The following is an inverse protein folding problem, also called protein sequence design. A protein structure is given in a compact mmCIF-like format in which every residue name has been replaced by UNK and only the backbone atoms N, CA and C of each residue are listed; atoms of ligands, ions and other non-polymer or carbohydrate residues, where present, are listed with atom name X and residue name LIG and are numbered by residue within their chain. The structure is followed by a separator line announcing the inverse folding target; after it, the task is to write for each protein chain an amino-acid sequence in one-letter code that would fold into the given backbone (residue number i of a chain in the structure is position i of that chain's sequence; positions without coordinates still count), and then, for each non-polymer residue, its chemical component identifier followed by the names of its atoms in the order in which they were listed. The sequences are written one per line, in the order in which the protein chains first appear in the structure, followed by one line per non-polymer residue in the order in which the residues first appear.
data_IF_699788181571
#
_entry.id   IF_699788181571
#
_cell.length_a   1.000
_cell.length_b   1.000
_cell.length_c   1.000
_cell.angle_alpha   90.00
_cell.angle_beta   90.00
_cell.angle_gamma   90.00
#
_symmetry.space_group_name_H-M   'P 1'
#
loop_
_entity.id
_entity.type
_entity.pdbx_description
1 polymer ?
#
# COMPACT_ATOMS: atom_id res chain seq x y z
N UNK A 1 36.41 42.21 -34.97
CA UNK A 1 35.02 41.62 -34.78
C UNK A 1 35.05 40.49 -34.31
N UNK A 2 34.60 40.00 -32.67
CA UNK A 2 34.36 38.72 -32.11
C UNK A 2 32.52 38.54 -32.43
N UNK A 3 32.69 37.17 -32.90
CA UNK A 3 31.21 37.22 -32.87
C UNK A 3 30.65 36.30 -31.54
N UNK A 4 30.05 36.57 -30.82
CA UNK A 4 29.33 35.85 -29.74
C UNK A 4 27.90 34.74 -30.40
N UNK A 5 28.70 33.66 -29.97
CA UNK A 5 27.83 32.25 -30.25
C UNK A 5 26.96 32.62 -29.33
N UNK A 6 25.45 32.60 -29.66
CA UNK A 6 24.49 32.07 -27.92
C UNK A 6 24.06 30.67 -28.37
N UNK A 7 24.48 29.65 -27.05
CA UNK A 7 24.20 28.31 -27.15
C UNK A 7 22.52 28.66 -26.48
N UNK A 8 21.50 28.30 -27.37
CA UNK A 8 20.13 27.86 -26.66
C UNK A 8 20.44 26.48 -26.09
N UNK A 9 20.08 26.55 -25.06
CA UNK A 9 19.76 25.45 -24.08
C UNK A 9 17.95 25.08 -24.17
N UNK A 10 17.46 24.24 -24.37
CA UNK A 10 16.81 23.54 -24.82
C UNK A 10 16.54 23.18 -23.46
N UNK A 11 15.77 24.01 -22.39
CA UNK A 11 15.08 22.87 -21.43
C UNK A 11 13.86 22.19 -21.86
N UNK A 12 14.37 21.28 -21.81
CA UNK A 12 13.04 19.54 -22.01
C UNK A 12 12.40 19.58 -20.91
N UNK A 13 11.39 20.42 -20.90
CA UNK A 13 10.17 20.28 -19.44
C UNK A 13 9.68 19.14 -19.75
N UNK A 14 10.09 17.69 -18.95
CA UNK A 14 9.69 16.53 -18.70
C UNK A 14 8.17 17.23 -18.05
N UNK A 15 6.62 16.93 -19.08
CA UNK A 15 5.96 17.17 -18.35
C UNK A 15 5.14 15.59 -17.55
N UNK A 16 5.38 15.33 -16.57
CA UNK A 16 5.04 14.11 -15.90
C UNK A 16 3.52 14.98 -15.26
N UNK A 17 2.81 14.25 -16.31
CA UNK A 17 1.19 14.45 -16.15
C UNK A 17 0.85 13.61 -15.02
N UNK A 18 0.49 14.26 -13.34
CA UNK A 18 -0.04 13.31 -13.12
C UNK A 18 -1.35 12.84 -13.57
N UNK A 19 -1.49 11.35 -13.26
CA UNK A 19 -2.98 10.86 -13.73
C UNK A 19 -3.57 11.14 -12.83
N UNK A 20 -4.36 11.54 -13.14
CA UNK A 20 -6.08 12.33 -12.46
C UNK A 20 -6.84 10.81 -12.26
N UNK A 21 -7.32 11.01 -10.66
CA UNK A 21 -8.24 10.00 -10.23
C UNK A 21 -9.13 9.31 -11.44
N UNK A 22 -9.46 8.19 -11.53
CA UNK A 22 -10.48 7.66 -12.11
C UNK A 22 -9.94 6.26 -12.45
N UNK A 23 -10.93 5.74 -13.64
CA UNK A 23 -10.65 4.50 -13.88
C UNK A 23 -9.14 3.92 -14.80
N UNK A 24 -8.12 3.23 -14.90
CA UNK A 24 -7.11 2.66 -15.89
C UNK A 24 -8.04 2.70 -17.38
N UNK A 25 -7.59 3.65 -17.90
CA UNK A 25 -7.74 3.80 -19.56
C UNK A 25 -8.14 2.44 -20.20
N UNK A 26 -6.15 1.13 -19.87
CA UNK A 26 -6.40 0.20 -20.31
C UNK A 26 -5.64 -0.88 -19.48
N UNK A 27 -6.39 -1.59 -18.84
CA UNK A 27 -5.20 -2.62 -18.08
C UNK A 27 -4.43 -3.20 -18.84
N UNK A 28 -3.20 -3.57 -18.51
CA UNK A 28 -1.95 -3.94 -18.94
C UNK A 28 -0.92 -5.14 -18.32
N UNK A 29 -0.84 -5.87 -18.73
CA UNK A 29 0.65 -6.97 -17.84
C UNK A 29 1.55 -6.80 -18.46
N UNK A 30 3.42 -6.62 -17.64
CA UNK A 30 4.17 -5.82 -17.91
C UNK A 30 5.15 -7.20 -17.89
N UNK A 31 5.19 -7.65 -19.41
CA UNK A 31 6.29 -9.25 -19.95
C UNK A 31 7.52 -8.80 -19.39
N UNK A 32 8.18 -7.55 -19.71
CA UNK A 32 9.76 -7.06 -19.91
C UNK A 32 10.13 -6.67 -18.20
N UNK A 33 11.21 -7.42 -17.80
CA UNK A 33 11.53 -7.06 -16.64
C UNK A 33 12.38 -6.07 -16.56
N UNK A 34 11.74 -5.12 -15.27
CA UNK A 34 12.95 -3.35 -14.86
C UNK A 34 14.40 -3.66 -14.69
N UNK A 35 15.46 -3.15 -15.35
CA UNK A 35 16.47 -3.11 -14.87
C UNK A 35 16.72 -2.49 -13.30
N UNK A 36 16.92 -3.44 -12.32
CA UNK A 36 17.18 -2.94 -10.89
C UNK A 36 18.44 -2.14 -10.76
N UNK A 37 18.29 -1.14 -10.41
CA UNK A 37 19.82 -0.35 -9.82
C UNK A 37 20.46 -1.37 -8.58
N UNK A 38 21.88 -0.94 -9.07
CA UNK A 38 22.66 -1.63 -7.75
C UNK A 38 22.93 -0.80 -6.49
N UNK A 39 22.08 0.18 -6.76
CA UNK A 39 21.24 0.97 -4.89
C UNK A 39 20.44 0.37 -4.32
N UNK A 40 19.65 -1.00 -5.54
CA UNK A 40 18.78 -1.57 -4.12
C UNK A 40 19.23 -2.77 -3.80
N UNK A 41 19.57 -2.66 -2.57
CA UNK A 41 20.87 -3.28 -1.12
C UNK A 41 19.64 -3.49 -0.01
N UNK A 42 19.62 -4.47 0.49
CA UNK A 42 19.11 -4.64 2.15
C UNK A 42 19.82 -3.40 3.02
N UNK A 43 18.88 -3.06 3.75
CA UNK A 43 17.58 -3.39 3.94
C UNK A 43 16.90 -2.03 2.65
N UNK A 44 16.03 -2.71 2.00
CA UNK A 44 15.06 -2.56 0.97
C UNK A 44 13.46 -2.51 0.98
N UNK A 45 13.02 -1.60 0.24
CA UNK A 45 11.76 -1.38 0.14
C UNK A 45 11.28 -1.49 -1.65
N UNK A 46 10.52 -2.57 -2.11
CA UNK A 46 10.39 -1.92 -3.30
C UNK A 46 8.56 -1.56 -2.85
N UNK A 47 8.42 0.03 -3.79
CA UNK A 47 7.05 0.65 -3.57
C UNK A 47 6.58 0.30 -5.27
N UNK A 48 5.70 -0.54 -4.93
CA UNK A 48 4.93 -0.48 -6.25
C UNK A 48 3.62 0.02 -6.49
N UNK A 49 3.25 1.07 -7.36
CA UNK A 49 1.88 1.64 -7.34
C UNK A 49 1.09 1.63 -8.62
N UNK A 50 1.30 0.54 -9.38
CA UNK A 50 0.54 -0.08 -10.37
C UNK A 50 -0.82 -0.17 -10.17
N UNK A 51 -1.73 0.61 -11.03
CA UNK A 51 -3.03 0.17 -11.32
C UNK A 51 -3.59 0.06 -12.36
N UNK A 52 -4.88 -1.03 -12.55
CA UNK A 52 -5.37 -1.38 -13.99
C UNK A 52 -6.70 -1.11 -13.29
N UNK A 53 -6.62 -1.10 -12.54
CA UNK A 53 -8.54 -0.39 -12.14
C UNK A 53 -8.40 1.03 -11.52
N UNK A 54 -8.94 1.46 -10.70
CA UNK A 54 -9.26 2.98 -10.61
C UNK A 54 -7.77 3.67 -9.21
N UNK A 55 -7.42 4.61 -10.33
CA UNK A 55 -6.06 5.19 -9.94
C UNK A 55 -6.45 6.20 -8.99
N UNK A 56 -5.55 5.77 -7.88
CA UNK A 56 -5.96 6.89 -6.45
C UNK A 56 -4.58 8.57 -6.96
N UNK A 57 -5.06 9.24 -6.81
CA UNK A 57 -3.48 10.72 -6.87
C UNK A 57 -2.87 10.48 -5.54
N UNK A 58 -3.62 9.96 -4.21
CA UNK A 58 -2.59 9.91 -3.07
C UNK A 58 -1.68 9.00 -2.95
N UNK A 59 -1.64 8.30 -4.27
CA UNK A 59 -0.50 6.95 -4.78
C UNK A 59 1.30 7.85 -5.00
N UNK A 60 0.91 9.49 -5.68
CA UNK A 60 2.17 9.99 -5.20
C UNK A 60 2.79 10.71 -4.14
N UNK A 61 1.86 11.40 -3.45
CA UNK A 61 2.09 11.29 -1.87
C UNK A 61 2.20 10.47 -1.10
N UNK A 62 2.09 9.24 -1.14
CA UNK A 62 2.83 8.03 -0.25
C UNK A 62 3.79 6.99 -1.14
N UNK A 63 3.94 7.46 -1.98
CA UNK A 63 5.44 7.31 -2.80
C UNK A 63 6.21 8.44 -2.28
N UNK A 64 5.83 9.76 -1.64
CA UNK A 64 7.10 10.87 -1.42
C UNK A 64 7.24 10.47 0.31
N UNK A 65 5.73 10.02 0.96
CA UNK A 65 5.94 10.18 2.48
C UNK A 65 6.44 8.57 2.39
N UNK A 66 7.02 7.86 1.97
CA UNK A 66 7.70 6.78 2.07
C UNK A 66 9.25 6.79 2.03
N UNK A 67 9.72 7.61 0.94
CA UNK A 67 11.08 8.23 0.95
C UNK A 67 11.67 9.10 1.84
N UNK A 68 10.16 9.79 2.08
CA UNK A 68 11.42 10.52 3.82
C UNK A 68 10.98 9.50 5.03
N UNK A 69 10.47 9.32 5.16
CA UNK A 69 10.16 8.12 6.08
C UNK A 69 11.54 6.99 6.34
N UNK A 70 11.80 6.69 5.06
CA UNK A 70 13.22 5.80 4.96
C UNK A 70 14.14 6.03 5.10
N UNK A 71 14.59 7.22 4.35
CA UNK A 71 15.47 8.34 4.26
C UNK A 71 16.21 8.17 5.70
N UNK A 72 16.18 8.48 6.97
CA UNK A 72 16.84 8.47 8.29
C UNK A 72 17.14 7.13 8.80
N UNK A 73 16.03 6.05 8.46
CA UNK A 73 16.79 4.54 8.66
C UNK A 73 17.47 4.14 7.09
N UNK A 74 18.03 4.83 6.37
CA UNK A 74 18.62 4.27 5.36
C UNK A 74 18.22 3.63 4.42
N UNK A 75 17.50 2.94 4.42
CA UNK A 75 16.43 1.75 3.66
C UNK A 75 16.46 2.49 2.48
N UNK A 76 16.82 1.09 1.59
CA UNK A 76 16.97 1.61 -0.32
C UNK A 76 15.48 1.54 -0.70
N UNK A 77 14.74 2.77 -1.49
CA UNK A 77 13.74 2.22 -1.88
C UNK A 77 13.93 2.25 -3.04
N UNK A 78 12.97 1.28 -3.90
CA UNK A 78 12.63 1.14 -5.75
C UNK A 78 11.25 1.58 -6.02
N UNK A 79 10.60 2.39 -6.45
CA UNK A 79 9.87 2.96 -7.16
C UNK A 79 9.24 1.62 -8.48
N UNK A 80 8.22 1.28 -8.11
CA UNK A 80 8.11 0.48 -9.84
C UNK A 80 6.60 0.61 -10.22
N UNK A 81 5.47 0.93 -11.30
CA UNK A 81 4.81 0.45 -11.82
C UNK A 81 4.25 -0.66 -12.61
N UNK A 82 6.15 -1.47 -13.14
CA UNK A 82 6.35 -2.58 -14.03
C UNK A 82 5.97 -4.16 -13.27
N UNK A 83 4.77 -4.85 -13.17
CA UNK A 83 4.58 -6.17 -12.83
C UNK A 83 5.67 -7.22 -12.93
N UNK A 84 6.50 -6.78 -13.95
CA UNK A 84 7.29 -7.55 -14.32
C UNK A 84 8.75 -7.92 -13.54
N UNK A 85 8.67 -7.06 -12.59
CA UNK A 85 9.32 -7.20 -10.87
C UNK A 85 9.45 -7.96 -10.24
N UNK A 86 8.08 -8.61 -10.06
CA UNK A 86 7.82 -9.95 -10.06
C UNK A 86 7.99 -11.23 -10.85
N UNK A 87 8.90 -11.17 -10.38
CA UNK A 87 9.77 -12.60 -10.29
C UNK A 87 10.71 -12.57 -9.36
N UNK A 88 11.44 -14.47 -9.21
CA UNK A 88 11.96 -14.80 -7.78
C UNK A 88 13.12 -14.06 -7.93
N UNK A 89 13.82 -13.59 -8.95
CA UNK A 89 15.23 -13.30 -9.11
C UNK A 89 15.44 -12.05 -8.52
N UNK A 90 14.71 -11.26 -8.68
CA UNK A 90 14.20 -9.30 -8.57
C UNK A 90 13.93 -9.32 -7.23
N UNK A 91 12.53 -10.11 -6.86
CA UNK A 91 11.76 -9.99 -5.34
C UNK A 91 12.85 -10.50 -4.63
N UNK A 92 13.98 -11.82 -4.70
CA UNK A 92 15.05 -11.85 -3.36
C UNK A 92 15.81 -10.84 -3.22
N UNK A 93 15.69 -9.15 -4.10
CA UNK A 93 16.15 -7.91 -3.82
C UNK A 93 15.85 -7.33 -2.70
N UNK A 94 14.13 -7.28 -2.12
CA UNK A 94 13.63 -6.68 -1.75
C UNK A 94 13.35 -7.43 -0.40
N UNK A 95 13.42 -6.69 0.89
CA UNK A 95 13.08 -7.15 2.39
C UNK A 95 11.75 -6.75 2.27
N UNK A 96 10.70 -5.76 2.69
CA UNK A 96 9.36 -5.34 2.11
C UNK A 96 8.84 -5.25 0.54
N UNK A 97 7.56 -5.29 0.57
CA UNK A 97 7.04 -5.03 -0.62
C UNK A 97 5.71 -3.85 -0.31
N UNK A 98 5.78 -2.86 -0.39
CA UNK A 98 5.03 -1.70 -0.31
C UNK A 98 3.82 -1.81 -1.49
N UNK A 99 2.01 -2.56 -1.31
CA UNK A 99 1.07 -2.00 -2.25
C UNK A 99 0.70 -1.11 -1.95
N UNK A 100 1.33 0.21 -2.93
CA UNK A 100 0.37 1.68 -2.77
C UNK A 100 -0.34 1.80 -3.59
N UNK A 101 -1.72 1.45 -3.29
CA UNK A 101 -3.17 1.44 -3.64
C UNK A 101 -3.27 0.85 -5.11
N UNK A 102 -2.65 -0.13 -5.13
CA UNK A 102 -2.90 -1.08 -6.08
C UNK A 102 -4.32 -1.42 -6.23
N UNK A 103 -4.48 -1.30 -7.71
CA UNK A 103 -5.68 -1.93 -8.05
C UNK A 103 -6.23 -2.43 -9.12
N UNK A 104 -7.00 -3.40 -9.69
CA UNK A 104 -7.42 -4.04 -10.39
C UNK A 104 -6.40 -5.23 -10.82
N UNK A 105 -6.89 -5.91 -11.79
CA UNK A 105 -5.69 -6.94 -12.22
C UNK A 105 -4.45 -6.80 -13.00
N UNK A 106 -3.28 -6.99 -11.58
CA UNK A 106 -1.71 -6.71 -11.66
C UNK A 106 -1.25 -7.16 -12.56
N UNK A 107 -1.24 -8.63 -12.77
CA UNK A 107 0.10 -9.88 -12.46
C UNK A 107 -0.47 -10.74 -13.04
N UNK A 108 0.61 -11.15 -14.24
CA UNK A 108 0.15 -12.55 -14.92
C UNK A 108 0.66 -13.71 -14.16
N UNK A 109 0.16 -14.68 -14.35
CA UNK A 109 -0.10 -16.18 -13.50
C UNK A 109 1.22 -16.25 -13.09
N UNK A 110 2.70 -15.99 -13.11
CA UNK A 110 4.13 -16.59 -13.14
C UNK A 110 4.19 -15.70 -11.88
N UNK A 111 3.60 -13.92 -12.11
CA UNK A 111 4.00 -12.94 -11.71
C UNK A 111 3.26 -13.14 -9.99
N UNK A 112 2.06 -13.67 -9.91
CA UNK A 112 1.09 -14.31 -9.11
C UNK A 112 2.01 -15.17 -8.17
N UNK A 113 2.85 -16.19 -8.66
CA UNK A 113 3.14 -17.05 -8.05
C UNK A 113 4.22 -17.18 -7.32
N UNK A 114 4.97 -16.61 -8.24
CA UNK A 114 6.06 -15.02 -7.79
C UNK A 114 6.33 -14.67 -6.31
N UNK A 115 5.22 -13.82 -6.79
CA UNK A 115 4.59 -13.15 -5.23
C UNK A 115 4.01 -13.84 -4.07
N UNK A 116 3.55 -14.57 -4.43
CA UNK A 116 2.79 -15.41 -3.59
C UNK A 116 3.90 -16.29 -2.71
N UNK A 117 4.56 -17.03 -3.74
CA UNK A 117 6.04 -18.16 -3.17
C UNK A 117 6.64 -16.89 -2.17
N UNK A 118 7.19 -15.58 -2.58
CA UNK A 118 7.84 -14.59 -1.82
C UNK A 118 7.31 -14.68 -0.72
N UNK A 119 5.93 -14.43 -0.40
CA UNK A 119 4.99 -14.44 1.01
C UNK A 119 5.25 -15.46 1.97
N UNK A 120 4.64 -16.52 1.05
CA UNK A 120 4.81 -17.97 2.40
C UNK A 120 6.22 -18.21 2.48
N UNK A 121 6.95 -17.77 1.90
CA UNK A 121 8.81 -18.17 2.56
C UNK A 121 9.26 -16.77 3.36
N UNK A 122 8.67 -16.31 3.87
CA UNK A 122 8.83 -15.17 4.91
C UNK A 122 8.58 -13.73 4.05
N UNK A 123 8.61 -13.31 3.22
CA UNK A 123 8.28 -12.20 2.52
C UNK A 123 7.19 -10.91 3.27
N UNK A 124 7.26 -10.21 3.54
CA UNK A 124 6.48 -8.54 4.06
C UNK A 124 6.01 -7.85 3.53
N UNK A 125 5.06 -7.39 3.61
CA UNK A 125 3.85 -7.01 2.55
C UNK A 125 3.13 -5.74 3.39
N UNK A 126 3.29 -4.70 3.08
CA UNK A 126 2.49 -3.06 3.68
C UNK A 126 1.77 -2.87 2.38
N UNK A 127 0.44 -2.80 2.62
CA UNK A 127 -0.21 -2.85 1.58
C UNK A 127 -1.09 -1.66 2.30
N UNK A 128 -1.64 -0.62 1.27
CA UNK A 128 -1.84 0.44 1.67
C UNK A 128 -3.31 0.85 0.72
N UNK A 129 -4.40 1.60 1.37
CA UNK A 129 -5.52 1.55 0.96
C UNK A 129 -6.39 1.04 -0.20
N UNK A 130 -6.38 1.78 -1.26
CA UNK A 130 -6.85 0.74 -2.75
C UNK A 130 -5.93 -0.65 -2.79
N UNK A 131 -4.73 -0.82 -2.12
CA UNK A 131 -4.45 -2.61 -2.56
C UNK A 131 -5.51 -3.62 -1.82
N UNK A 132 -6.46 -2.55 -1.15
CA UNK A 132 -7.38 -3.47 -0.10
C UNK A 132 -8.87 -3.36 -0.84
N UNK A 133 -8.97 -2.17 -1.73
CA UNK A 133 -10.23 -1.59 -2.32
C UNK A 133 -10.36 -2.43 -3.65
N UNK A 134 -10.53 -2.99 -4.04
CA UNK A 134 -10.64 -3.77 -5.48
C UNK A 134 -11.65 -5.05 -5.61
N UNK A 135 -12.77 -4.46 -5.73
CA UNK A 135 -14.06 -5.47 -6.36
C UNK A 135 -13.58 -6.51 -7.56
N UNK A 136 -12.94 -6.42 -8.40
CA UNK A 136 -13.11 -7.33 -9.43
C UNK A 136 -11.73 -7.92 -9.74
N UNK A 137 -10.72 -8.18 -8.32
CA UNK A 137 -9.49 -8.79 -8.67
C UNK A 137 -10.01 -10.37 -8.73
N UNK A 138 -8.98 -10.82 -9.65
CA UNK A 138 -9.97 -12.21 -9.92
C UNK A 138 -8.83 -12.99 -9.07
N UNK A 139 -7.97 -12.77 -8.57
CA UNK A 139 -7.17 -13.31 -7.42
C UNK A 139 -7.18 -13.67 -5.75
N UNK A 140 -8.35 -14.29 -6.13
CA UNK A 140 -8.85 -14.83 -4.17
C UNK A 140 -7.99 -15.48 -3.63
N UNK A 141 -6.72 -15.32 -3.93
CA UNK A 141 -5.70 -15.73 -3.00
C UNK A 141 -5.10 -14.41 -2.06
N UNK A 142 -4.93 -13.32 -2.96
CA UNK A 142 -5.03 -11.94 -2.83
C UNK A 142 -5.93 -11.64 -1.69
N UNK A 143 -7.14 -11.57 -2.36
CA UNK A 143 -8.20 -11.17 -1.62
C UNK A 143 -8.41 -11.82 0.04
N UNK A 144 -8.24 -13.06 -0.57
CA UNK A 144 -9.35 -14.01 0.78
C UNK A 144 -8.12 -14.56 2.16
N UNK A 145 -6.47 -14.19 1.50
CA UNK A 145 -5.64 -14.83 2.37
C UNK A 145 -4.45 -13.89 2.47
N UNK A 146 -4.32 -13.17 1.87
CA UNK A 146 -3.17 -12.09 1.98
C UNK A 146 -4.22 -10.44 2.96
N UNK A 147 -5.04 -9.99 1.69
CA UNK A 147 -5.71 -9.40 2.40
C UNK A 147 -6.66 -9.63 3.34
N UNK A 148 -7.49 -10.76 3.51
CA UNK A 148 -8.06 -11.17 4.81
C UNK A 148 -9.81 -10.97 4.50
N UNK A 149 -10.27 -10.42 3.44
CA UNK A 149 -11.42 -9.94 3.01
C UNK A 149 -11.26 -9.57 1.65
N UNK A 150 -12.32 -9.18 1.03
CA UNK A 150 -12.79 -8.66 -0.33
C UNK A 150 -13.80 -7.55 -0.34
N UNK A 151 -13.26 -6.50 -0.74
CA UNK A 151 -13.80 -5.25 -0.79
C UNK A 151 -15.31 -5.05 -1.59
N UNK A 152 -15.96 -4.89 -0.99
CA UNK A 152 -17.52 -4.60 -1.59
C UNK A 152 -18.08 -3.01 -2.20
N UNK A 153 -17.85 -2.18 -1.23
CA UNK A 153 -17.62 -1.17 -1.91
C UNK A 153 -17.98 0.37 -0.09
N UNK A 154 -17.37 1.25 -0.27
CA UNK A 154 -17.44 2.10 0.57
C UNK A 154 -18.60 3.38 0.55
N UNK A 155 -19.21 4.30 1.74
CA UNK A 155 -20.30 5.29 2.02
C UNK A 155 -19.12 6.42 1.10
N UNK A 156 -19.25 7.84 1.02
CA UNK A 156 -18.85 8.81 0.47
C UNK A 156 -17.55 8.98 1.46
N UNK A 157 -16.45 9.96 1.14
CA UNK A 157 -15.68 10.24 1.87
C UNK A 157 -16.32 11.26 3.02
N UNK A 158 -15.80 10.73 4.22
CA UNK A 158 -16.20 11.93 5.34
C UNK A 158 -15.59 11.42 6.45
N UNK A 159 -15.39 12.61 7.40
CA UNK A 159 -14.59 11.82 8.90
C UNK A 159 -15.76 10.77 9.98
N UNK A 160 -14.56 10.13 10.54
CA UNK A 160 -15.34 8.95 11.28
C UNK A 160 -13.82 9.42 12.67
N UNK A 161 -14.60 8.47 13.68
CA UNK A 161 -13.44 8.53 14.66
C UNK A 161 -12.64 6.85 14.53
N UNK A 162 -11.17 6.73 14.45
CA UNK A 162 -10.56 5.50 14.60
C UNK A 162 -10.57 5.15 15.95
N UNK A 163 -10.42 3.75 15.86
CA UNK A 163 -10.01 3.67 17.63
C UNK A 163 -9.10 2.49 17.54
N UNK A 164 -7.86 2.32 18.40
CA UNK A 164 -6.74 1.86 18.53
C UNK A 164 -7.30 0.41 19.60
N UNK A 165 -7.11 -0.75 19.01
CA UNK A 165 -7.25 -1.91 19.64
C UNK A 165 -6.14 -2.48 20.23
N UNK A 166 -5.16 -2.47 19.62
CA UNK A 166 -3.62 -2.56 20.01
C UNK A 166 -2.47 -1.66 19.83
N UNK A 167 -2.37 -0.29 21.41
CA UNK A 167 -1.62 0.51 21.54
C UNK A 167 -0.41 -0.37 21.90
N UNK A 168 -0.57 -1.63 22.52
CA UNK A 168 0.94 -1.88 22.29
C UNK A 168 2.02 -2.10 21.36
N UNK A 169 1.58 -2.67 20.08
CA UNK A 169 2.08 -3.27 18.98
C UNK A 169 2.93 -1.58 18.34
N UNK A 170 4.29 -2.15 18.06
CA UNK A 170 5.15 -1.57 17.88
C UNK A 170 4.72 -0.94 17.17
N UNK A 171 3.57 -1.49 15.93
CA UNK A 171 3.16 -0.50 14.58
C UNK A 171 2.48 0.76 15.43
N UNK A 172 1.59 0.72 16.32
CA UNK A 172 1.10 2.00 16.38
C UNK A 172 1.42 3.00 17.47
N UNK A 173 3.12 2.80 17.66
CA UNK A 173 4.00 3.41 18.33
C UNK A 173 3.36 4.91 17.48
N UNK A 174 3.47 6.24 18.61
CA UNK A 174 2.84 7.44 18.29
C UNK A 174 1.74 7.85 17.25
N UNK A 175 0.48 6.62 17.17
CA UNK A 175 -0.80 7.16 17.17
C UNK A 175 -1.29 6.91 18.62
N UNK A 176 -2.54 8.06 18.60
CA UNK A 176 -3.48 8.11 19.69
C UNK A 176 -4.28 7.23 19.52
N UNK A 177 -4.81 6.93 20.98
CA UNK A 177 -5.70 5.43 21.07
C UNK A 177 -7.16 5.91 20.13
N UNK A 178 -7.36 6.82 19.89
CA UNK A 178 -8.16 7.18 18.98
C UNK A 178 -8.30 8.57 18.40
N UNK A 179 -8.47 8.98 17.13
CA UNK A 179 -8.30 9.98 16.45
C UNK A 179 -9.67 10.42 15.01
N UNK A 180 -9.89 11.56 14.87
CA UNK A 180 -10.79 11.90 13.68
C UNK A 180 -10.03 11.33 12.32
N UNK A 181 -10.34 10.65 11.59
CA UNK A 181 -9.82 10.75 10.40
C UNK A 181 -10.90 11.02 8.75
N UNK A 182 -11.00 11.79 8.23
CA UNK A 182 -11.40 11.19 7.09
C UNK A 182 -11.03 10.46 5.68
N UNK A 183 -11.99 9.39 5.21
CA UNK A 183 -11.39 8.59 4.37
C UNK A 183 -12.85 8.02 4.02
N UNK A 184 -12.59 7.16 2.85
CA UNK A 184 -13.43 6.14 2.35
C UNK A 184 -13.10 5.01 3.30
N UNK A 185 -14.65 4.51 3.90
CA UNK A 185 -15.20 3.55 5.06
C UNK A 185 -15.22 2.14 4.59
N UNK A 186 -13.89 1.46 4.27
CA UNK A 186 -14.05 0.15 3.09
C UNK A 186 -14.95 -1.29 3.91
N UNK A 187 -16.20 -1.17 3.47
CA UNK A 187 -17.18 -2.46 3.64
C UNK A 187 -16.47 -3.90 2.94
N UNK A 188 -16.13 -4.72 3.58
CA UNK A 188 -15.42 -6.26 3.43
C UNK A 188 -16.66 -6.77 3.12
N UNK A 189 -16.68 -8.09 2.38
CA UNK A 189 -17.82 -9.09 2.31
C UNK A 189 -16.98 -9.92 3.61
N UNK A 190 -16.62 -9.88 4.51
CA UNK A 190 -16.67 -10.87 5.67
C UNK A 190 -15.36 -9.93 6.56
N UNK A 191 -15.89 -9.88 7.89
CA UNK A 191 -14.80 -9.10 8.69
C UNK A 191 -13.55 -10.32 8.64
N UNK A 192 -12.39 -9.36 8.71
CA UNK A 192 -11.30 -10.07 8.35
C UNK A 192 -10.39 -10.81 9.85
N UNK A 193 -11.21 -10.77 10.96
CA UNK A 193 -10.42 -11.23 12.14
C UNK A 193 -10.72 -12.86 12.23
N UNK A 194 -9.92 -13.73 12.61
CA UNK A 194 -9.44 -14.55 12.76
C UNK A 194 -8.15 -14.71 13.61
N UNK A 195 -7.89 -16.23 13.34
CA UNK A 195 -6.41 -17.08 14.29
C UNK A 195 -5.15 -16.38 13.67
N UNK A 196 -5.30 -15.78 12.13
CA UNK A 196 -4.18 -15.58 11.45
C UNK A 196 -4.27 -14.05 11.40
N UNK A 197 -5.19 -13.16 11.77
CA UNK A 197 -5.47 -11.71 12.14
C UNK A 197 -5.33 -11.15 13.68
N UNK A 198 -4.34 -10.14 13.65
CA UNK A 198 -4.50 -9.25 14.61
C UNK A 198 -5.12 -7.80 14.03
N UNK A 199 -5.90 -7.63 14.48
CA UNK A 199 -6.63 -6.12 14.52
C UNK A 199 -5.66 -4.51 14.96
N UNK A 200 -5.49 -3.99 14.86
CA UNK A 200 -4.40 -2.78 15.35
C UNK A 200 -5.80 -1.78 15.43
N UNK A 201 -6.57 -1.41 14.44
CA UNK A 201 -7.79 -0.31 14.80
C UNK A 201 -8.92 -0.80 14.01
N UNK A 202 -9.88 -0.32 14.27
CA UNK A 202 -11.46 -0.27 14.27
C UNK A 202 -11.91 1.37 13.70
N UNK A 203 -13.01 1.43 12.71
CA UNK A 203 -13.85 2.14 12.77
C UNK A 203 -15.35 2.03 13.10
N UNK A 204 -15.17 3.92 14.17
CA UNK A 204 -16.51 3.62 15.06
C UNK A 204 -17.57 3.76 13.70
N UNK A 205 -18.79 2.98 13.63
CA UNK A 205 -19.65 2.90 12.44
C UNK A 205 -20.61 4.20 12.87
N UNK A 206 -20.70 4.18 14.05
CA UNK A 206 -22.11 5.06 14.80
C UNK A 206 -21.40 7.19 14.86
N UNK A 207 -20.06 7.20 14.04
CA UNK A 207 -19.43 8.51 13.98
C UNK A 207 -19.41 8.69 12.33
N UNK A 208 -20.37 8.15 11.81
CA UNK A 208 -20.38 8.15 10.15
C UNK A 208 -21.50 7.72 9.50
N UNK A 209 -21.38 8.36 8.45
CA UNK A 209 -23.27 7.73 7.78
C UNK A 209 -23.01 7.26 6.73
N UNK A 210 -23.32 6.00 7.00
CA UNK A 210 -22.87 4.63 5.80
C UNK A 210 -24.02 5.14 4.37
N UNK A 211 -24.87 6.12 3.91
CA UNK A 211 -25.87 6.14 3.16
C UNK A 211 -26.35 4.98 2.84
N UNK A 212 -26.05 4.16 1.73
CA UNK A 212 -26.45 2.68 1.20
C UNK A 212 -25.17 1.05 1.10
N UNK A 213 -24.27 2.02 1.88
CA UNK A 213 -23.35 1.01 2.31
C UNK A 213 -24.01 -0.12 3.58
N UNK A 214 -23.47 -1.17 3.56
CA UNK A 214 -23.71 -2.08 4.54
C UNK A 214 -22.74 -1.94 5.77
N UNK A 215 -23.73 -1.92 6.89
CA UNK A 215 -22.26 -1.59 8.65
C UNK A 215 -21.88 -3.16 8.81
N UNK A 216 -20.87 -3.08 8.92
CA UNK A 216 -20.06 -3.87 9.40
C UNK A 216 -20.22 -5.09 10.48
N UNK A 217 -20.53 -3.76 11.78
CA UNK A 217 -20.88 -3.90 12.58
C UNK A 217 -19.47 -3.75 13.45
N UNK A 218 -18.58 -4.89 13.62
CA UNK A 218 -17.41 -4.49 13.84
C UNK A 218 -16.71 -4.44 12.76
N UNK A 219 -15.95 -3.40 12.69
CA UNK A 219 -15.28 -2.90 11.31
C UNK A 219 -13.66 -2.66 11.66
N UNK A 220 -13.11 -3.41 11.72
CA UNK A 220 -11.67 -3.22 11.65
C UNK A 220 -11.52 -2.33 10.29
N UNK A 221 -10.12 -1.92 10.36
CA UNK A 221 -9.73 -1.01 9.19
C UNK A 221 -8.21 -1.42 8.97
N UNK A 222 -7.07 -1.44 10.58
CA UNK A 222 -6.13 -1.78 10.10
C UNK A 222 -5.63 -3.23 10.69
N UNK A 223 -5.28 -3.60 10.05
CA UNK A 223 -4.65 -5.19 10.87
C UNK A 223 -3.48 -5.86 10.01
N UNK A 224 -2.52 -6.57 10.85
CA UNK A 224 -1.40 -7.45 10.59
C UNK A 224 -2.18 -9.11 10.35
N UNK A 225 -1.52 -9.73 9.48
CA UNK A 225 -1.86 -10.84 8.86
C UNK A 225 -0.85 -11.67 8.75
N UNK A 226 -0.94 -13.29 9.53
CA UNK A 226 0.06 -14.06 8.94
C UNK A 226 0.10 -15.00 7.90
N UNK A 227 0.95 -14.72 6.54
CA UNK A 227 0.59 -15.25 5.76
C UNK A 227 1.67 -16.81 5.43
N UNK A 228 1.55 -17.95 5.71
CA UNK A 228 2.69 -18.40 5.90
C UNK A 228 3.90 -18.39 6.73
N UNK A 229 5.35 -17.86 6.27
CA UNK A 229 6.21 -17.72 6.93
C UNK A 229 6.12 -15.92 7.26
N UNK A 230 5.39 -15.49 6.42
CA UNK A 230 5.52 -13.63 5.94
C UNK A 230 4.26 -13.24 6.44
N UNK A 231 3.88 -12.26 5.85
CA UNK A 231 3.03 -11.21 6.56
C UNK A 231 2.35 -10.25 5.95
N UNK A 232 0.95 -9.62 6.28
CA UNK A 232 0.72 -8.31 5.35
C UNK A 232 0.65 -7.27 6.60
N UNK A 233 0.37 -6.30 6.10
CA UNK A 233 0.06 -5.12 7.30
C UNK A 233 -0.54 -4.40 6.10
N UNK A 234 -2.30 -4.48 6.51
CA UNK A 234 -3.42 -3.88 5.82
C UNK A 234 -3.42 -2.19 6.23
N UNK A 235 -3.95 -1.20 6.02
CA UNK A 235 -4.42 -0.28 6.08
C UNK A 235 -5.66 0.55 4.82
N UNK A 236 -7.23 0.74 5.45
CA UNK A 236 -7.59 0.75 4.30
C UNK A 236 -7.98 2.12 4.30
N UNK A 237 -6.81 2.93 5.25
CA UNK A 237 -7.24 4.55 4.81
C UNK A 237 -5.92 4.83 3.93
N UNK A 238 -5.75 6.47 3.57
CA UNK A 238 -4.67 6.39 2.44
C UNK A 238 -5.46 6.99 1.01
N UNK A 239 -6.90 7.62 1.23
CA UNK A 239 -7.54 8.12 0.15
C UNK A 239 -7.10 9.37 -0.81
N UNK A 240 -6.71 10.41 0.35
CA UNK A 240 -6.06 11.56 0.32
C UNK A 240 -4.63 11.94 0.43
N UNK A 241 -4.54 12.72 -0.67
CA UNK A 241 -3.03 13.45 -0.74
C UNK A 241 -2.64 13.67 0.96
N UNK A 242 -2.99 14.59 1.13
CA UNK A 242 -3.25 15.25 2.30
C UNK A 242 -2.82 14.67 3.55
N UNK A 243 -3.68 13.39 3.48
CA UNK A 243 -3.60 12.31 4.90
C UNK A 243 -1.75 11.71 4.74
N UNK A 244 -1.06 11.72 3.44
CA UNK A 244 0.14 11.20 3.81
C UNK A 244 0.94 12.42 4.27
N UNK A 245 0.57 13.38 4.66
CA UNK A 245 1.36 14.76 5.43
C UNK A 245 1.15 14.34 6.83
N UNK A 246 -0.43 13.87 7.52
CA UNK A 246 -0.17 13.93 8.41
C UNK A 246 0.66 13.12 9.03
N UNK A 247 0.94 13.73 10.93
CA UNK A 247 1.32 13.03 11.23
C UNK A 247 1.13 11.91 12.06
N UNK A 248 0.02 11.39 12.46
CA UNK A 248 -0.07 9.90 12.90
C UNK A 248 -0.14 9.31 11.57
N UNK A 249 -0.86 9.41 10.26
CA UNK A 249 -0.33 8.41 8.77
C UNK A 249 1.07 8.09 9.36
N UNK A 250 1.85 9.44 9.35
CA UNK A 250 3.11 8.68 8.77
C UNK A 250 3.64 8.16 9.81
N UNK A 251 3.66 8.62 11.22
CA UNK A 251 3.63 7.65 12.23
C UNK A 251 3.22 5.96 11.90
N UNK A 252 2.08 5.33 11.54
CA UNK A 252 1.12 4.67 11.13
C UNK A 252 2.72 3.71 10.18
N UNK A 253 3.06 4.48 8.74
CA UNK A 253 3.25 4.01 7.83
C UNK A 253 5.20 3.54 7.94
N UNK A 254 5.43 4.92 9.10
CA UNK A 254 7.13 4.06 9.75
C UNK A 254 6.92 2.98 10.86
N UNK A 255 6.02 2.74 11.40
CA UNK A 255 5.93 1.96 11.78
C UNK A 255 5.60 0.35 11.69
N UNK A 256 4.62 0.26 10.23
CA UNK A 256 4.54 -1.23 9.83
C UNK A 256 5.87 -1.00 8.82
N UNK A 257 6.86 -0.11 7.97
CA UNK A 257 7.77 -0.45 7.40
C UNK A 257 8.35 -0.96 8.74
N UNK A 258 8.88 -0.48 9.69
CA UNK A 258 9.77 -1.16 10.41
C UNK A 258 9.54 -2.45 10.98
N UNK A 259 8.00 -2.43 11.17
CA UNK A 259 7.75 -3.85 11.42
C UNK A 259 8.19 -5.06 10.78
N UNK A 260 7.88 -4.25 9.03
CA UNK A 260 8.13 -5.44 7.98
C UNK A 260 9.49 -5.52 7.52
N UNK A 261 10.36 -4.77 8.18
CA UNK A 261 12.09 -4.65 7.78
C UNK A 261 12.04 -5.63 8.97
N UNK A 262 11.56 -5.90 10.28
CA UNK A 262 11.94 -6.43 11.65
C UNK A 262 12.30 -8.05 11.18
N UNK A 263 13.30 -8.64 11.03
CA UNK A 263 12.87 -10.14 10.68
C UNK A 263 12.89 -10.58 12.06
N UNK A 264 13.11 -9.99 13.00
CA UNK A 264 12.88 -10.60 14.19
C UNK A 264 10.91 -11.02 15.19
N UNK A 265 10.78 -9.81 14.85
CA UNK A 265 9.37 -9.39 14.76
C UNK A 265 8.01 -10.64 14.27
N UNK A 266 7.05 -10.84 15.23
CA UNK A 266 6.18 -11.82 14.77
C UNK A 266 5.52 -11.28 13.14
N UNK A 267 4.96 -12.27 12.63
CA UNK A 267 4.70 -12.06 11.23
C UNK A 267 3.09 -11.44 11.28
N UNK A 268 2.36 -11.61 12.72
CA UNK A 268 1.21 -11.14 13.00
C UNK A 268 1.40 -10.54 14.40
#
# INVERSE_FOLDING_TARGET
MKRLALLAASLLTLATGAAGEGMAPHPDFDHVKPKLPAAVRHPSVLVFSKANGWQHDSRVAASAAIDDIAKPHGWAVYHSENGAVFNADQLKRFDVIVLNSTTGDLFTPEQREAFKTWVLKGGRVVALHGAGGTNDQPWTWYTDTLIGGRFVTHPLLQPATIRVEDAKSPIMRGVPQAWAWSDEWYVFDRNPRGADTHVLATVDETTYDPGTAPRMGDHPIIWTRCVGKGGVFFSAIGHTSEGYSDPVERSLIDGALSWALDRQAAAC
#
